data_IF_544922128058
#
_entry.id   IF_544922128058
#
_cell.length_a   1.000
_cell.length_b   1.000
_cell.length_c   1.000
_cell.angle_alpha   90.00
_cell.angle_beta   90.00
_cell.angle_gamma   90.00
#
_symmetry.space_group_name_H-M   'P 1'
#
loop_
_entity.id
_entity.type
_entity.pdbx_description
1 polymer ?
#
# COMPACT_ATOMS: atom_id res chain seq x y z
N UNK A 1 -4.36 1.50 33.32
CA UNK A 1 -3.00 0.47 32.67
C UNK A 1 -3.41 0.10 31.38
N UNK A 2 -1.98 0.42 31.14
CA UNK A 2 -2.17 0.62 29.23
C UNK A 2 -1.96 -1.26 28.67
N UNK A 3 -3.11 -1.76 27.80
CA UNK A 3 -2.82 -3.21 27.50
C UNK A 3 -1.69 -3.35 26.18
N UNK A 4 -1.08 -3.98 26.61
CA UNK A 4 0.19 -4.15 25.50
C UNK A 4 -0.63 -5.02 24.36
N UNK A 5 -0.54 -4.61 23.37
CA UNK A 5 -0.75 -5.69 22.41
C UNK A 5 0.43 -6.06 21.42
N UNK A 6 0.32 -6.83 20.81
CA UNK A 6 0.80 -7.81 20.24
C UNK A 6 1.04 -8.12 18.73
N UNK A 7 1.59 -7.50 17.68
CA UNK A 7 1.32 -7.95 16.33
C UNK A 7 0.92 -9.26 16.08
N UNK A 8 0.07 -9.63 14.99
CA UNK A 8 -0.07 -11.34 14.55
C UNK A 8 0.86 -11.44 13.07
N UNK A 9 2.35 -11.40 13.55
CA UNK A 9 3.06 -12.06 12.55
C UNK A 9 2.78 -13.30 11.79
N UNK A 10 3.08 -14.00 12.66
CA UNK A 10 2.26 -15.32 11.96
C UNK A 10 1.21 -15.55 11.15
N UNK A 11 0.11 -15.19 11.50
CA UNK A 11 -1.06 -15.17 10.37
C UNK A 11 -1.47 -14.32 9.44
N UNK A 12 -0.76 -13.02 9.27
CA UNK A 12 0.20 -12.31 8.09
C UNK A 12 0.80 -12.59 7.28
N UNK A 13 2.06 -12.98 7.58
CA UNK A 13 3.25 -13.63 7.06
C UNK A 13 2.87 -14.99 6.42
N UNK A 14 2.25 -15.97 6.76
CA UNK A 14 1.51 -16.74 6.05
C UNK A 14 0.51 -16.65 4.95
N UNK A 15 0.26 -15.48 4.75
CA UNK A 15 -0.56 -14.96 3.75
C UNK A 15 0.64 -14.44 2.73
N UNK A 16 1.01 -13.11 3.20
CA UNK A 16 1.81 -12.11 2.55
C UNK A 16 3.22 -12.36 1.39
N UNK A 17 4.06 -13.27 3.03
CA UNK A 17 5.11 -13.81 2.71
C UNK A 17 5.43 -15.20 2.27
N UNK A 18 4.27 -15.55 1.31
CA UNK A 18 4.25 -16.95 0.26
C UNK A 18 5.32 -16.63 -0.64
N UNK A 19 5.14 -15.51 -1.71
CA UNK A 19 6.46 -15.20 -2.48
C UNK A 19 5.63 -13.84 -3.24
N UNK A 20 6.65 -12.80 -3.43
CA UNK A 20 6.49 -11.84 -4.36
C UNK A 20 6.31 -12.32 -5.74
N UNK A 21 7.09 -12.89 -6.22
CA UNK A 21 7.09 -13.83 -7.29
C UNK A 21 5.88 -14.20 -7.86
N UNK A 22 5.39 -15.07 -6.90
CA UNK A 22 3.83 -15.40 -6.69
C UNK A 22 2.50 -14.73 -7.03
N UNK A 23 2.57 -13.61 -6.25
CA UNK A 23 1.86 -12.09 -6.18
C UNK A 23 1.89 -11.90 -7.45
N UNK A 24 2.77 -11.39 -8.35
CA UNK A 24 3.48 -10.69 -9.77
C UNK A 24 2.64 -11.50 -10.89
N UNK A 25 2.03 -12.79 -10.40
CA UNK A 25 1.28 -13.57 -10.99
C UNK A 25 0.44 -13.18 -11.98
N UNK A 26 -0.24 -12.27 -10.83
CA UNK A 26 -1.64 -11.99 -11.28
C UNK A 26 -2.17 -10.46 -10.35
N UNK A 27 -1.27 -9.89 -9.62
CA UNK A 27 -1.49 -8.39 -9.35
C UNK A 27 -1.01 -7.80 -10.79
N UNK A 28 -1.85 -6.56 -10.55
CA UNK A 28 -1.53 -5.45 -11.50
C UNK A 28 0.35 -5.01 -11.13
N UNK A 29 0.80 -4.42 -12.02
CA UNK A 29 2.26 -3.80 -12.07
C UNK A 29 2.45 -3.26 -10.54
N UNK A 30 1.24 -2.53 -10.08
CA UNK A 30 2.10 -1.72 -8.99
C UNK A 30 1.98 -2.64 -7.66
N UNK A 31 1.57 -3.50 -7.64
CA UNK A 31 0.88 -4.67 -6.95
C UNK A 31 0.60 -4.33 -5.53
N UNK A 32 -0.87 -4.07 -5.75
CA UNK A 32 -1.54 -2.89 -5.08
C UNK A 32 -2.37 -3.93 -5.14
N UNK A 33 -2.89 -4.92 -3.39
CA UNK A 33 -3.82 -5.62 -3.29
C UNK A 33 -4.67 -5.41 -2.21
N UNK A 34 -5.59 -4.72 -3.06
CA UNK A 34 -7.05 -4.31 -2.22
C UNK A 34 -7.92 -3.83 -3.27
N UNK A 35 -9.04 -3.58 -2.97
CA UNK A 35 -10.18 -3.30 -4.28
C UNK A 35 -9.77 -1.89 -4.93
N UNK A 36 -9.86 -2.28 -5.85
CA UNK A 36 -9.85 -1.31 -7.30
C UNK A 36 -10.87 -0.69 -7.47
N UNK A 37 -10.59 0.60 -7.99
CA UNK A 37 -11.36 1.60 -8.34
C UNK A 37 -11.74 2.49 -9.84
N UNK A 38 -13.05 1.68 -10.29
CA UNK A 38 -12.96 1.88 -11.73
C UNK A 38 -14.09 3.39 -11.78
N UNK A 39 -13.17 4.65 -11.85
CA UNK A 39 -13.92 5.69 -12.08
C UNK A 39 -14.35 5.77 -13.25
N UNK A 40 -14.08 4.99 -14.27
CA UNK A 40 -14.61 4.82 -15.78
C UNK A 40 -14.84 3.55 -15.93
N UNK A 41 -15.61 3.19 -17.19
CA UNK A 41 -15.87 1.37 -16.99
C UNK A 41 -14.69 0.32 -17.87
N UNK A 42 -14.24 1.50 -19.08
CA UNK A 42 -12.74 0.95 -19.98
C UNK A 42 -11.57 1.36 -19.35
N UNK A 43 -11.13 1.49 -17.47
CA UNK A 43 -9.94 1.18 -17.01
C UNK A 43 -9.55 -0.09 -16.88
N UNK A 44 -8.38 -0.02 -17.19
CA UNK A 44 -7.68 -1.39 -17.04
C UNK A 44 -7.38 -1.68 -15.45
N UNK A 45 -7.12 -2.36 -15.08
CA UNK A 45 -7.03 -3.06 -13.52
C UNK A 45 -5.88 -2.04 -12.85
N UNK A 46 -4.77 -1.89 -13.46
CA UNK A 46 -3.71 -0.18 -12.64
C UNK A 46 -3.99 0.67 -12.78
N UNK A 47 -4.91 1.28 -13.78
CA UNK A 47 -5.00 2.09 -13.89
C UNK A 47 -6.47 2.57 -13.26
N UNK A 48 -7.44 1.49 -12.69
CA UNK A 48 -8.43 1.23 -11.21
C UNK A 48 -7.90 1.55 -9.96
N UNK A 49 -6.71 0.73 -10.29
CA UNK A 49 -5.89 0.62 -8.68
C UNK A 49 -5.13 2.26 -7.99
N UNK A 50 -4.81 2.90 -9.09
CA UNK A 50 -3.93 4.73 -9.05
C UNK A 50 -5.02 5.41 -8.66
N UNK A 51 -6.23 5.38 -9.75
CA UNK A 51 -7.19 5.89 -9.27
C UNK A 51 -8.00 5.50 -7.73
N UNK A 52 -7.83 4.26 -7.23
CA UNK A 52 -8.40 4.25 -5.99
C UNK A 52 -7.55 4.66 -4.63
N UNK A 53 -6.40 4.69 -5.09
CA UNK A 53 -5.42 5.28 -4.19
C UNK A 53 -4.89 6.63 -4.15
N UNK A 54 -5.17 7.15 -5.57
CA UNK A 54 -5.83 8.81 -5.41
C UNK A 54 -7.45 9.02 -4.92
N UNK A 55 -7.91 8.73 -4.64
CA UNK A 55 -9.58 8.38 -4.30
C UNK A 55 -9.44 8.84 -2.63
N UNK A 56 -8.36 7.53 -1.84
CA UNK A 56 -8.07 7.57 -0.32
C UNK A 56 -7.29 9.17 0.18
N UNK A 57 -6.49 9.09 -0.52
CA UNK A 57 -5.29 10.32 -0.47
C UNK A 57 -6.10 11.46 -0.30
N UNK A 58 -6.65 11.71 -1.60
CA UNK A 58 -7.61 13.22 -2.11
C UNK A 58 -8.60 13.32 -0.72
N UNK A 59 -8.60 12.34 0.16
CA UNK A 59 -9.70 12.86 0.95
C UNK A 59 -9.11 13.36 2.56
N UNK A 60 -7.63 13.09 2.56
CA UNK A 60 -7.02 13.92 3.76
C UNK A 60 -6.12 14.73 4.22
N UNK A 61 -6.85 15.56 2.98
CA UNK A 61 -6.38 16.80 2.63
C UNK A 61 -4.60 17.00 2.57
N UNK A 62 -4.13 16.29 2.15
CA UNK A 62 -2.51 16.34 2.08
C UNK A 62 -1.70 17.58 1.67
N UNK A 63 -1.36 17.95 2.63
CA UNK A 63 -0.41 19.32 1.43
C UNK A 63 1.34 19.29 1.92
N UNK A 64 1.99 19.59 0.72
CA UNK A 64 3.40 19.78 0.98
C UNK A 64 4.13 19.37 2.13
N UNK A 65 5.14 18.63 2.39
CA UNK A 65 5.81 18.41 3.95
C UNK A 65 5.14 17.85 5.21
N UNK A 66 3.93 17.30 4.76
CA UNK A 66 3.40 16.68 5.87
C UNK A 66 3.75 15.21 6.10
N UNK A 67 3.74 14.53 6.96
CA UNK A 67 3.72 12.95 7.31
C UNK A 67 2.95 12.18 7.31
N UNK A 68 2.77 11.70 6.23
CA UNK A 68 1.71 10.34 6.35
C UNK A 68 2.05 9.11 6.90
N UNK A 69 1.83 7.96 7.63
CA UNK A 69 1.33 6.84 8.52
C UNK A 69 0.78 6.25 6.96
N UNK A 70 1.14 5.27 6.68
CA UNK A 70 0.42 3.89 5.88
C UNK A 70 0.96 2.57 6.85
N UNK A 71 -0.47 2.56 7.20
CA UNK A 71 -0.56 1.37 8.01
C UNK A 71 -0.86 -0.38 7.50
N UNK A 72 0.02 -0.78 6.91
CA UNK A 72 -0.35 -1.74 6.29
C UNK A 72 -0.16 -1.59 5.00
N UNK A 73 1.03 -0.86 4.43
CA UNK A 73 1.51 -0.31 3.22
C UNK A 73 1.15 -1.20 1.91
N UNK A 74 1.07 -2.74 1.94
CA UNK A 74 1.87 -3.85 1.42
C UNK A 74 2.93 -3.76 0.68
N UNK A 75 2.91 -3.86 -1.37
CA UNK A 75 3.97 -3.72 -1.84
C UNK A 75 4.11 -1.72 -2.20
N UNK A 76 3.69 -1.17 -1.23
CA UNK A 76 4.14 0.37 -1.63
C UNK A 76 3.82 1.11 -2.71
N UNK A 77 2.70 0.80 -3.45
CA UNK A 77 2.08 1.81 -4.41
C UNK A 77 1.73 3.29 -4.27
N UNK A 78 0.90 2.90 -2.88
CA UNK A 78 0.25 4.17 -1.74
C UNK A 78 1.27 4.83 -1.12
N UNK A 79 2.56 4.44 -0.86
CA UNK A 79 3.90 5.45 -0.72
C UNK A 79 4.08 5.89 -1.10
N UNK A 80 4.68 5.25 -2.10
CA UNK A 80 5.38 6.07 -3.54
C UNK A 80 4.26 7.27 -4.21
N UNK A 81 3.21 7.01 -4.66
CA UNK A 81 2.06 7.69 -5.09
C UNK A 81 1.77 9.05 -4.23
N UNK A 82 1.86 8.63 -2.84
CA UNK A 82 1.62 9.87 -2.09
C UNK A 82 2.72 10.83 -2.27
N UNK A 83 4.21 10.38 -1.96
CA UNK A 83 5.36 10.91 -2.34
C UNK A 83 5.54 11.74 -3.65
N UNK A 84 5.24 11.04 -4.40
CA UNK A 84 5.43 11.39 -6.31
C UNK A 84 4.16 12.65 -6.31
N UNK A 85 3.07 12.29 -5.69
CA UNK A 85 1.82 13.15 -5.87
C UNK A 85 1.36 14.57 -4.99
N UNK A 86 1.61 14.36 -3.95
CA UNK A 86 1.55 15.07 -2.69
C UNK A 86 2.31 15.97 -1.83
N UNK A 87 3.89 15.15 -2.51
CA UNK A 87 4.94 16.02 -1.37
C UNK A 87 5.09 16.12 -0.31
N UNK A 88 4.18 14.78 0.63
CA UNK A 88 4.59 14.49 1.57
C UNK A 88 5.76 13.21 2.06
N UNK A 89 6.23 13.47 3.22
CA UNK A 89 6.91 12.17 4.20
C UNK A 89 5.78 11.12 4.33
N UNK A 90 6.85 10.13 4.12
CA UNK A 90 5.78 8.62 4.84
C UNK A 90 6.47 7.91 5.69
N UNK A 91 5.71 7.32 6.63
CA UNK A 91 6.33 6.31 7.29
C UNK A 91 5.03 5.23 7.18
N UNK A 92 5.81 4.05 6.23
CA UNK A 92 5.13 2.77 6.23
C UNK A 92 5.36 1.68 7.02
N UNK A 93 4.18 0.98 7.46
CA UNK A 93 4.37 -0.21 8.49
C UNK A 93 3.64 -1.44 7.27
N UNK A 94 4.44 -2.85 8.06
CA UNK A 94 3.99 -3.77 7.32
C UNK A 94 4.50 -4.98 8.27
N UNK A 95 4.01 -5.89 8.29
CA UNK A 95 4.09 -7.23 8.99
C UNK A 95 4.89 -8.75 8.63
N UNK A 96 4.64 -8.17 6.51
CA UNK A 96 4.86 -8.75 5.97
C UNK A 96 6.58 -8.61 5.73
N UNK A 97 7.21 -9.50 5.86
CA UNK A 97 9.29 -9.64 5.70
C UNK A 97 9.20 -8.89 3.99
N UNK A 98 8.79 -9.92 3.05
CA UNK A 98 8.69 -9.65 1.64
C UNK A 98 8.38 -8.01 0.95
N UNK A 99 7.11 -7.82 1.87
CA UNK A 99 6.64 -6.38 1.43
C UNK A 99 7.87 -5.33 1.96
N UNK A 100 8.14 -5.82 3.24
CA UNK A 100 9.18 -4.39 3.85
C UNK A 100 10.61 -4.47 2.84
N UNK A 101 11.13 -5.69 2.42
CA UNK A 101 12.29 -5.39 1.63
C UNK A 101 11.77 -5.01 0.33
N UNK A 102 10.59 -5.77 -0.23
CA UNK A 102 10.44 -4.48 -1.53
C UNK A 102 10.30 -3.41 -0.92
N UNK A 103 9.48 -2.45 -0.10
CA UNK A 103 9.24 -1.22 -0.13
C UNK A 103 10.71 -0.59 -0.17
N UNK A 104 11.57 -1.46 0.92
CA UNK A 104 13.03 -0.80 1.27
C UNK A 104 13.91 0.04 0.12
N UNK A 105 13.85 -0.65 -1.03
CA UNK A 105 14.74 -1.03 -2.03
C UNK A 105 14.45 0.43 -3.39
#
# INVERSE_FOLDING_TARGET
MTVQLTPHFGNVQAHYDLSDDFFRLFLDPTQTYSCAYFERDEMTLEEAQIAKIDLALGKLNLEPGMTLLDIGCGWGATVRRAIEKYDVNVVALTLSENQAAHVQK
#
